data_IF_984285319670
#
_entry.id   IF_984285319670
#
_cell.length_a   1.000
_cell.length_b   1.000
_cell.length_c   1.000
_cell.angle_alpha   90.00
_cell.angle_beta   90.00
_cell.angle_gamma   90.00
#
_symmetry.space_group_name_H-M   'P 1'
#
loop_
_entity.id
_entity.type
_entity.pdbx_description
1 polymer ?
#
# COMPACT_ATOMS: atom_id res chain seq x y z
N UNK A 1 -9.68 14.06 1.31
CA UNK A 1 -8.75 12.98 0.14
C UNK A 1 -9.46 11.81 0.04
N UNK A 2 -10.35 10.98 -0.91
CA UNK A 2 -10.27 9.74 -0.74
C UNK A 2 -9.38 8.81 -1.51
N UNK A 3 -8.78 8.19 0.14
CA UNK A 3 -7.76 7.20 -0.33
C UNK A 3 -8.34 5.53 -0.97
N UNK A 4 -8.91 5.66 -1.65
CA UNK A 4 -9.89 4.13 -2.00
C UNK A 4 -10.85 4.80 -3.37
N UNK A 5 -10.76 3.79 -4.37
CA UNK A 5 -11.57 3.85 -5.35
C UNK A 5 -12.35 2.68 -5.82
N UNK A 6 -13.47 2.56 -5.47
CA UNK A 6 -14.35 2.04 -6.38
C UNK A 6 -15.20 1.82 -7.75
N UNK A 7 -14.01 2.57 -8.57
CA UNK A 7 -14.66 2.68 -9.84
C UNK A 7 -13.60 3.00 -10.86
N UNK A 8 -12.67 1.99 -10.21
CA UNK A 8 -11.16 2.18 -11.60
C UNK A 8 -11.66 1.27 -12.64
N UNK A 9 -11.06 1.53 -13.83
CA UNK A 9 -12.22 0.66 -14.90
C UNK A 9 -10.76 -0.07 -15.91
N UNK A 10 -11.39 -1.31 -16.40
CA UNK A 10 -10.18 -1.94 -17.18
C UNK A 10 -9.00 -1.39 -18.30
N UNK A 11 -7.70 -1.57 -18.20
CA UNK A 11 -6.91 -0.88 -18.85
C UNK A 11 -6.23 0.34 -18.26
N UNK A 12 -7.15 1.16 -17.06
CA UNK A 12 -6.70 1.77 -16.08
C UNK A 12 -5.07 1.66 -15.53
N UNK A 13 -4.35 2.51 -15.87
CA UNK A 13 -2.88 2.58 -14.87
C UNK A 13 -2.72 2.71 -13.82
N UNK A 14 -1.77 1.91 -12.81
CA UNK A 14 -1.86 1.91 -11.91
C UNK A 14 -0.06 1.84 -11.72
N UNK A 15 0.23 3.37 -10.25
CA UNK A 15 1.57 2.96 -9.41
C UNK A 15 1.64 2.15 -8.32
N UNK A 16 2.39 0.73 -8.45
CA UNK A 16 2.38 -0.10 -6.87
C UNK A 16 3.73 0.69 -6.25
N UNK A 17 3.80 0.25 -5.57
CA UNK A 17 4.44 1.14 -4.31
C UNK A 17 4.43 -0.20 -3.21
N UNK A 18 5.81 -0.10 -3.37
CA UNK A 18 6.23 -1.03 -1.96
C UNK A 18 6.88 -0.87 -0.99
N UNK A 19 6.84 -1.11 0.35
CA UNK A 19 7.82 -0.70 1.46
C UNK A 19 8.14 -1.94 2.27
N UNK A 20 9.51 -1.74 2.09
CA UNK A 20 10.07 -3.11 3.41
C UNK A 20 9.66 -3.27 4.58
N UNK A 21 9.15 -4.18 4.92
CA UNK A 21 8.77 -4.08 6.70
C UNK A 21 9.80 -3.98 7.49
N UNK A 22 10.88 -3.85 7.25
CA UNK A 22 12.16 -3.89 7.71
C UNK A 22 13.63 -2.77 7.24
N UNK A 23 14.17 -2.68 7.78
CA UNK A 23 14.74 -1.33 7.75
C UNK A 23 16.34 -1.66 6.78
N UNK A 24 16.50 -3.72 6.52
CA UNK A 24 17.50 -3.92 6.56
C UNK A 24 18.50 -3.57 4.47
N UNK A 25 18.74 -4.45 4.19
CA UNK A 25 19.77 -4.21 2.59
C UNK A 25 18.57 -3.89 1.63
N UNK A 26 16.95 -3.99 2.02
CA UNK A 26 15.97 -4.28 1.08
C UNK A 26 15.40 -2.75 0.89
N UNK A 27 15.62 -2.15 -0.54
CA UNK A 27 15.41 -1.11 -1.04
C UNK A 27 13.44 -1.07 -1.13
N UNK A 28 13.27 -0.13 -0.81
CA UNK A 28 11.40 0.29 -1.31
C UNK A 28 11.98 0.54 -2.76
N UNK A 29 10.31 -0.07 -3.50
CA UNK A 29 10.13 0.05 -5.12
C UNK A 29 9.01 0.68 -5.74
N UNK A 30 9.21 1.17 -6.82
CA UNK A 30 7.94 1.77 -7.59
C UNK A 30 7.61 0.35 -8.43
N UNK A 31 6.44 -0.29 -8.89
CA UNK A 31 6.34 -1.20 -10.19
C UNK A 31 4.80 -0.12 -10.86
N UNK A 32 4.71 -0.52 -12.09
CA UNK A 32 3.50 -0.14 -12.59
C UNK A 32 2.80 -1.80 -13.33
N UNK A 33 1.51 -1.07 -13.09
CA UNK A 33 0.24 -1.97 -13.36
C UNK A 33 -0.29 -1.92 -14.24
N UNK A 34 -1.73 -2.43 -14.54
CA UNK A 34 -3.01 -1.91 -14.88
C UNK A 34 -4.02 -3.03 -14.69
N UNK A 35 -5.22 -2.43 -14.31
CA UNK A 35 -6.52 -3.03 -13.68
C UNK A 35 -7.23 -4.04 -15.49
N UNK A 36 -7.01 -5.10 -15.13
CA UNK A 36 -7.48 -6.01 -15.25
C UNK A 36 -9.48 -6.53 -15.86
N UNK A 37 -9.62 -6.10 -14.60
CA UNK A 37 -11.22 -6.05 -14.07
C UNK A 37 -11.81 -6.25 -12.78
N UNK A 38 -12.89 -5.49 -12.67
CA UNK A 38 -13.22 -5.49 -11.43
C UNK A 38 -13.76 -6.51 -11.12
N UNK A 39 -13.74 -6.95 -9.79
CA UNK A 39 -14.04 -8.71 -9.40
C UNK A 39 -15.87 -8.24 -8.54
N UNK A 40 -16.54 -9.22 -8.47
CA UNK A 40 -17.39 -9.31 -7.89
C UNK A 40 -17.86 -9.83 -6.42
N UNK A 41 -16.64 -10.68 -5.97
CA UNK A 41 -16.25 -11.13 -4.63
C UNK A 41 -14.32 -10.79 -4.68
N UNK A 42 -14.02 -10.33 -3.12
CA UNK A 42 -12.29 -10.30 -3.19
C UNK A 42 -11.79 -11.80 -3.60
N UNK A 43 -10.36 -11.96 -3.98
CA UNK A 43 -9.62 -13.04 -3.67
C UNK A 43 -9.16 -13.46 -2.23
N UNK A 44 -9.08 -12.12 -1.54
CA UNK A 44 -8.75 -12.86 -0.19
C UNK A 44 -9.79 -11.97 0.75
N UNK A 45 -11.02 -12.76 1.13
CA UNK A 45 -11.76 -11.78 1.98
C UNK A 45 -11.45 -12.01 3.40
N UNK A 46 -10.77 -12.36 3.92
CA UNK A 46 -9.86 -12.08 5.35
C UNK A 46 -8.95 -10.58 5.41
N UNK A 47 -9.18 -10.23 4.30
CA UNK A 47 -8.41 -8.65 3.85
C UNK A 47 -9.11 -7.56 3.79
N UNK A 48 -10.46 -8.05 3.41
CA UNK A 48 -11.32 -6.83 2.90
C UNK A 48 -12.14 -6.02 4.09
N UNK A 49 -12.31 -5.06 3.26
CA UNK A 49 -13.38 -3.84 4.62
C UNK A 49 -14.84 -4.22 3.73
N UNK A 50 -15.69 -3.82 4.46
CA UNK A 50 -16.96 -3.73 3.96
C UNK A 50 -17.09 -2.43 2.32
N UNK A 51 -16.75 -1.86 2.82
CA UNK A 51 -16.23 -0.50 2.29
C UNK A 51 -15.51 -0.81 0.42
N UNK A 52 -14.75 -1.61 0.61
CA UNK A 52 -13.55 -1.71 -0.52
C UNK A 52 -14.12 -2.33 -2.10
N UNK A 53 -13.83 -1.94 -2.82
CA UNK A 53 -13.91 -2.81 -4.48
C UNK A 53 -12.53 -3.54 -4.84
N UNK A 54 -12.87 -4.72 -5.19
CA UNK A 54 -11.84 -5.70 -5.60
C UNK A 54 -11.31 -5.30 -6.90
N UNK A 55 -10.45 -5.74 -7.66
CA UNK A 55 -9.89 -5.32 -8.86
C UNK A 55 -8.49 -6.32 -9.67
N UNK A 56 -9.16 -7.48 -9.97
CA UNK A 56 -7.60 -7.74 -10.98
C UNK A 56 -7.16 -6.76 -11.60
N UNK A 57 -5.63 -6.97 -11.34
CA UNK A 57 -4.27 -6.48 -11.74
C UNK A 57 -3.47 -7.45 -12.74
N UNK A 58 -2.44 -6.68 -13.75
CA UNK A 58 -1.38 -7.05 -14.00
C UNK A 58 -0.49 -7.67 -13.37
N UNK A 59 -0.55 -9.04 -12.93
CA UNK A 59 0.79 -9.19 -12.27
C UNK A 59 2.03 -9.90 -12.88
N UNK A 60 2.11 -9.81 -14.04
CA UNK A 60 3.08 -10.75 -14.25
C UNK A 60 4.90 -9.78 -14.29
N UNK A 61 4.88 -8.40 -13.83
CA UNK A 61 5.60 -8.39 -13.47
C UNK A 61 5.86 -7.73 -12.19
N UNK A 62 4.85 -8.57 -10.90
CA UNK A 62 5.28 -8.39 -9.67
C UNK A 62 5.80 -9.86 -9.24
N UNK A 63 6.51 -9.55 -8.03
CA UNK A 63 7.04 -10.79 -6.99
C UNK A 63 5.85 -11.20 -5.76
N UNK A 64 5.78 -12.52 -5.76
CA UNK A 64 5.27 -13.42 -5.25
C UNK A 64 5.76 -12.96 -4.10
N UNK A 65 5.08 -12.42 -2.76
CA UNK A 65 4.71 -11.94 -1.48
C UNK A 65 5.06 -10.78 -0.87
N UNK A 66 4.83 -9.85 -2.14
CA UNK A 66 4.64 -8.36 -1.71
C UNK A 66 3.53 -7.97 -1.69
N UNK A 67 3.26 -6.95 -0.44
CA UNK A 67 2.46 -6.35 -0.35
C UNK A 67 2.25 -4.84 -1.07
N UNK A 68 1.66 -3.82 -2.12
CA UNK A 68 2.09 -3.16 -2.41
C UNK A 68 0.40 -2.06 -2.08
N UNK A 69 1.09 -0.84 -1.85
CA UNK A 69 -0.09 0.18 -2.11
C UNK A 69 0.07 0.73 -3.72
N UNK A 70 -1.41 0.20 -4.09
CA UNK A 70 -1.80 0.51 -5.07
C UNK A 70 -2.49 2.27 -5.63
N UNK A 71 -1.76 2.95 -6.22
CA UNK A 71 -1.88 4.23 -6.23
C UNK A 71 -2.29 4.46 -7.51
N UNK A 72 -3.85 4.94 -8.26
CA UNK A 72 -4.27 5.18 -9.36
C UNK A 72 -3.81 6.23 -10.56
N UNK A 73 -3.78 5.70 -11.70
CA UNK A 73 -3.25 6.52 -12.36
C UNK A 73 -1.53 6.66 -12.66
N UNK A 74 -0.86 6.87 -13.24
CA UNK A 74 0.88 6.50 -13.88
C UNK A 74 0.92 8.28 -12.92
N UNK A 75 1.69 7.69 -11.46
CA UNK A 75 1.75 8.85 -10.24
C UNK A 75 3.41 8.77 -10.96
N UNK A 76 4.27 10.13 -11.15
CA UNK A 76 5.52 10.03 -11.35
C UNK A 76 5.95 10.63 -10.20
N UNK A 77 7.39 10.43 -9.81
CA UNK A 77 7.92 10.95 -8.70
C UNK A 77 7.63 10.49 -7.10
N UNK A 78 7.94 9.28 -7.01
CA UNK A 78 8.29 8.61 -5.80
C UNK A 78 9.57 8.28 -5.32
N UNK A 79 9.87 9.15 -4.54
CA UNK A 79 11.62 9.39 -3.66
C UNK A 79 11.56 8.34 -2.51
N UNK A 80 12.41 6.75 -2.84
CA UNK A 80 12.80 6.07 -2.68
C UNK A 80 13.44 6.07 -1.32
N UNK A 81 13.24 6.48 -0.01
CA UNK A 81 13.85 6.44 1.32
C UNK A 81 14.01 4.94 1.97
N UNK A 82 15.14 4.96 2.45
CA UNK A 82 15.14 3.60 3.60
C UNK A 82 14.04 3.21 4.82
N UNK A 83 12.93 2.24 4.51
CA UNK A 83 11.80 1.86 5.03
C UNK A 83 10.54 2.98 4.68
N UNK A 84 10.82 4.28 3.87
CA UNK A 84 9.76 4.62 3.43
C UNK A 84 9.70 5.25 2.21
N UNK A 85 8.67 5.26 1.47
CA UNK A 85 8.22 6.28 0.55
C UNK A 85 7.47 7.41 0.22
N UNK A 86 8.19 8.63 -0.44
CA UNK A 86 7.75 9.82 -0.11
C UNK A 86 7.35 10.10 -1.60
N UNK A 87 6.11 10.97 -2.20
CA UNK A 87 5.72 11.12 -3.27
C UNK A 87 4.48 11.96 -3.06
N UNK A 88 3.87 12.20 -4.57
CA UNK A 88 2.53 13.13 -4.16
C UNK A 88 1.45 12.52 -4.67
N UNK A 89 0.12 12.27 -3.93
CA UNK A 89 -0.63 12.53 -4.64
C UNK A 89 -2.06 13.57 -4.75
N UNK A 90 -2.29 14.00 -6.35
CA UNK A 90 -2.37 15.55 -6.77
C UNK A 90 -1.27 16.54 -6.03
N UNK A 91 -2.22 17.65 -5.46
CA UNK A 91 -1.82 18.52 -4.80
C UNK A 91 -0.82 18.36 -3.59
N UNK A 92 -1.12 17.00 -2.40
CA UNK A 92 -0.88 16.71 -1.71
C UNK A 92 0.58 16.18 -1.38
N UNK A 93 1.50 16.26 -0.81
CA UNK A 93 2.43 15.58 -0.17
C UNK A 93 2.44 14.75 0.79
N UNK A 94 2.91 13.13 0.44
CA UNK A 94 2.28 12.11 1.11
C UNK A 94 3.85 11.64 1.28
N UNK A 95 3.83 10.30 2.39
CA UNK A 95 4.45 9.43 2.92
C UNK A 95 3.83 7.97 3.06
N UNK A 96 4.35 6.82 2.26
CA UNK A 96 3.78 5.54 2.47
C UNK A 96 5.00 4.92 3.33
N UNK A 97 4.59 4.30 4.56
CA UNK A 97 5.06 3.24 5.10
C UNK A 97 4.48 1.65 5.69
N UNK A 98 5.19 0.82 6.06
CA UNK A 98 4.98 -0.51 6.50
C UNK A 98 5.55 -0.76 7.81
N UNK A 99 4.54 -1.75 8.52
CA UNK A 99 5.58 -2.75 9.08
C UNK A 99 4.58 -3.45 9.42
N UNK A 100 5.44 -4.52 10.45
CA UNK A 100 4.51 -5.95 10.54
C UNK A 100 4.34 -6.04 12.53
N UNK A 101 2.74 -6.09 12.70
CA UNK A 101 2.71 -7.26 13.82
C UNK A 101 3.10 -8.48 14.12
N UNK A 102 2.42 -8.57 14.89
CA UNK A 102 2.76 -10.67 15.57
C UNK A 102 2.56 -11.23 13.85
N UNK A 103 0.80 -11.06 13.76
CA UNK A 103 -0.27 -11.71 12.45
C UNK A 103 -0.28 -10.75 10.79
N UNK A 104 0.69 -10.09 10.85
CA UNK A 104 0.40 -9.16 9.79
C UNK A 104 0.83 -8.15 9.81
N UNK A 105 0.70 -6.93 8.72
CA UNK A 105 1.32 -5.76 8.44
C UNK A 105 0.49 -4.37 8.53
N UNK A 106 0.99 -3.58 8.95
CA UNK A 106 0.25 -2.07 8.85
C UNK A 106 0.79 -1.29 7.92
N UNK A 107 0.33 -0.71 6.95
CA UNK A 107 0.29 -0.50 5.56
C UNK A 107 -0.39 1.21 6.01
N UNK A 108 0.74 2.60 6.12
CA UNK A 108 -0.10 3.49 6.45
C UNK A 108 0.31 4.79 4.80
N UNK A 109 -0.41 5.76 4.83
CA UNK A 109 -0.28 6.84 4.18
C UNK A 109 0.06 7.92 5.22
N UNK A 110 0.41 8.87 5.19
CA UNK A 110 0.61 9.84 5.89
C UNK A 110 0.76 11.27 4.85
N UNK A 111 0.36 12.44 5.39
CA UNK A 111 0.36 13.81 4.83
C UNK A 111 1.61 14.66 5.15
N UNK A 112 2.49 14.59 4.36
CA UNK A 112 3.92 15.10 4.91
C UNK A 112 4.78 14.08 4.81
N UNK A 113 5.95 13.70 6.03
CA UNK A 113 6.42 12.65 6.40
C UNK A 113 5.64 11.79 7.86
N UNK A 114 6.32 10.31 7.48
CA UNK A 114 5.72 8.68 7.98
C UNK A 114 5.88 9.72 9.45
N UNK A 115 4.93 8.82 10.64
CA UNK A 115 4.87 8.83 11.85
C UNK A 115 4.65 9.90 12.74
N UNK A 116 5.33 11.58 11.25
CA UNK A 116 5.09 13.08 12.53
C UNK A 116 3.85 13.57 11.51
N UNK A 117 3.67 13.35 10.29
CA UNK A 117 2.24 14.09 9.64
C UNK A 117 1.48 13.23 10.53
N UNK A 118 -0.15 14.10 9.47
CA UNK A 118 -1.33 13.34 10.15
C UNK A 118 -1.85 12.10 9.35
N UNK A 119 -1.76 10.80 9.76
CA UNK A 119 -2.60 9.72 8.93
C UNK A 119 -3.57 10.05 8.11
N UNK A 120 -3.19 9.73 6.55
CA UNK A 120 -4.34 9.95 6.19
C UNK A 120 -5.27 8.46 5.24
N UNK A 121 -4.35 7.56 5.72
CA UNK A 121 -5.00 6.02 5.61
C UNK A 121 -4.27 5.02 6.39
N UNK A 122 -5.27 3.96 6.72
CA UNK A 122 -4.28 3.02 7.33
C UNK A 122 -5.20 1.49 7.34
N UNK A 123 -4.17 0.76 6.78
CA UNK A 123 -4.79 -0.61 6.92
C UNK A 123 -4.28 -1.97 7.66
N UNK A 124 -4.82 -2.63 8.18
CA UNK A 124 -4.23 -3.52 8.30
C UNK A 124 -4.04 -4.98 7.49
N UNK A 125 -3.51 -5.86 7.32
CA UNK A 125 -3.54 -7.25 5.97
C UNK A 125 -2.53 -8.26 7.17
N UNK A 126 -3.85 -9.26 7.34
CA UNK A 126 -3.51 -10.63 7.75
C UNK A 126 -2.87 -11.52 6.90
N UNK A 127 -1.75 -11.98 7.64
CA UNK A 127 -0.74 -12.85 7.19
C UNK A 127 -1.21 -13.86 7.00
N UNK A 128 -1.90 -14.57 7.93
CA UNK A 128 -2.50 -16.29 8.33
C UNK A 128 -1.45 -17.15 9.58
N UNK A 129 -0.46 -16.25 9.65
CA UNK A 129 1.12 -16.54 10.59
C UNK A 129 1.49 -16.01 11.38
N UNK A 130 2.10 -16.33 12.27
CA UNK A 130 3.02 -15.47 12.81
C UNK A 130 4.24 -14.85 12.06
N UNK A 131 4.51 -13.54 12.47
CA UNK A 131 6.27 -12.88 11.75
C UNK A 131 6.72 -12.10 13.02
N UNK A 132 7.94 -11.65 12.76
CA UNK A 132 8.72 -10.98 13.67
C UNK A 132 7.97 -9.47 13.75
N UNK A 133 7.31 -8.84 14.89
CA UNK A 133 7.11 -7.42 14.77
C UNK A 133 8.24 -6.37 14.41
N UNK A 134 7.30 -5.77 13.56
CA UNK A 134 8.72 -4.34 13.15
C UNK A 134 7.58 -2.99 13.57
N UNK A 135 6.49 -2.91 13.75
CA UNK A 135 5.68 -1.95 14.55
C UNK A 135 5.68 -1.33 15.49
N UNK A 136 5.73 -0.13 15.41
CA UNK A 136 5.61 0.84 17.14
C UNK A 136 4.45 1.91 17.11
N UNK A 137 3.97 2.01 18.49
CA UNK A 137 2.43 2.57 18.59
C UNK A 137 2.12 3.04 17.82
N UNK A 138 2.83 4.08 17.25
CA UNK A 138 2.47 4.93 16.07
C UNK A 138 1.96 4.60 14.59
N UNK A 139 2.37 3.40 14.24
CA UNK A 139 1.77 2.78 13.38
C UNK A 139 0.21 2.32 13.00
N UNK A 140 -0.09 2.03 14.66
CA UNK A 140 -1.46 1.46 14.69
C UNK A 140 -2.36 2.39 15.30
N UNK A 141 -1.79 3.10 16.30
CA UNK A 141 -2.81 4.04 17.08
C UNK A 141 -3.44 5.12 15.81
N UNK A 142 -4.73 5.18 15.97
CA UNK A 142 -5.89 6.52 15.44
C UNK A 142 -5.26 8.21 15.69
#
# INVERSE_FOLDING_TARGET
>A
MLIQNNSLKPGESLALVWVPLNNGTQRAETRYSRVRARLKQPCDAANVAATDASYLVDGSNLENGKIYFAVARKQANFDLRQGQVEGRLGSSAVAFSACASTEGVHLNVWMGKAHTGKKLWHRYYYLGYDVEPTCTEADFKE
#
